data_IF_985075231962
#
_entry.id   IF_985075231962
#
_cell.length_a   1.000
_cell.length_b   1.000
_cell.length_c   1.000
_cell.angle_alpha   90.00
_cell.angle_beta   90.00
_cell.angle_gamma   90.00
#
_symmetry.space_group_name_H-M   'P 1'
#
loop_
_entity.id
_entity.type
_entity.pdbx_description
1 polymer ?
#
# COMPACT_ATOMS: atom_id res chain seq x y z
N UNK A 1 11.04 37.41 15.79
CA UNK A 1 10.11 36.39 16.60
C UNK A 1 10.97 34.58 15.95
N UNK A 2 11.27 35.05 14.78
CA UNK A 2 11.76 33.26 14.07
C UNK A 2 13.56 33.29 14.65
N UNK A 3 13.79 33.69 15.69
CA UNK A 3 15.39 34.07 16.20
C UNK A 3 15.87 32.68 17.33
N UNK A 4 14.42 32.21 17.46
CA UNK A 4 15.17 30.60 17.90
C UNK A 4 13.70 29.91 18.20
N UNK A 5 14.74 28.82 18.49
CA UNK A 5 13.60 27.27 18.13
C UNK A 5 12.54 26.92 18.95
N UNK A 6 12.47 27.44 20.26
CA UNK A 6 11.94 27.64 21.45
C UNK A 6 10.25 28.70 21.06
N UNK A 7 10.76 29.97 20.51
CA UNK A 7 9.63 30.69 19.67
C UNK A 7 9.24 30.65 18.69
N UNK A 8 9.44 29.49 17.67
CA UNK A 8 8.72 28.78 17.18
C UNK A 8 7.66 27.76 17.35
N UNK A 9 8.42 27.05 18.08
CA UNK A 9 7.77 26.12 18.84
C UNK A 9 6.36 26.33 19.91
N UNK A 10 6.67 27.57 20.48
CA UNK A 10 5.21 28.11 21.03
C UNK A 10 4.33 28.56 20.32
N UNK A 11 4.98 29.44 19.43
CA UNK A 11 4.24 29.90 18.49
C UNK A 11 3.09 28.51 17.40
N UNK A 12 3.87 27.16 17.35
CA UNK A 12 3.22 26.03 16.34
C UNK A 12 1.91 25.87 16.61
N UNK A 13 1.09 26.25 15.71
CA UNK A 13 -0.67 25.92 16.18
C UNK A 13 -0.72 24.51 15.40
N UNK A 14 0.19 23.69 14.55
CA UNK A 14 -0.48 22.25 14.10
C UNK A 14 0.88 21.47 14.68
N UNK A 15 0.27 20.49 14.85
CA UNK A 15 1.70 19.44 15.66
C UNK A 15 1.40 18.08 14.73
N UNK A 16 2.24 17.70 13.91
CA UNK A 16 2.04 16.40 12.96
C UNK A 16 2.53 15.12 13.89
N UNK A 17 1.93 14.63 14.23
CA UNK A 17 1.88 12.97 15.00
C UNK A 17 2.13 11.73 14.25
N UNK A 18 2.97 10.96 14.76
CA UNK A 18 3.05 9.31 13.63
C UNK A 18 1.61 8.95 13.77
N UNK A 19 0.36 9.27 14.56
CA UNK A 19 -1.14 9.00 14.35
C UNK A 19 -1.46 9.62 12.74
N UNK A 20 -0.89 11.06 12.49
CA UNK A 20 -1.02 11.63 10.80
C UNK A 20 -0.96 10.74 10.01
N UNK A 21 -0.25 9.87 9.98
CA UNK A 21 0.67 9.36 8.54
C UNK A 21 0.15 7.92 8.12
N UNK A 22 -0.01 8.42 6.75
CA UNK A 22 -1.06 7.33 6.24
C UNK A 22 0.68 6.76 5.18
N UNK A 23 0.47 5.14 5.27
CA UNK A 23 1.80 4.95 4.22
C UNK A 23 1.09 4.19 2.95
N UNK A 24 1.58 4.53 2.10
CA UNK A 24 0.73 4.21 1.07
C UNK A 24 1.81 3.00 0.95
N UNK A 25 0.88 1.62 0.45
CA UNK A 25 2.24 0.44 -0.86
C UNK A 25 1.60 -0.14 -1.80
N UNK A 26 2.14 -0.34 -2.82
CA UNK A 26 1.99 -0.95 -3.67
C UNK A 26 1.81 -2.38 -4.26
N UNK A 27 1.36 -3.18 -4.33
CA UNK A 27 1.15 -4.23 -4.21
C UNK A 27 1.04 -4.70 -5.69
N UNK A 28 1.96 -6.08 -5.53
CA UNK A 28 1.91 -6.61 -7.35
C UNK A 28 1.46 -8.22 -7.22
N UNK A 29 1.08 -8.74 -8.22
CA UNK A 29 0.86 -10.21 -8.66
C UNK A 29 2.49 -11.21 -8.12
N UNK A 30 2.45 -12.40 -7.53
CA UNK A 30 3.70 -12.79 -7.78
C UNK A 30 3.92 -13.07 -6.19
N UNK A 31 5.10 -14.09 -6.31
CA UNK A 31 5.86 -14.57 -4.79
C UNK A 31 7.28 -14.18 -4.06
N UNK A 32 7.48 -13.47 -3.27
CA UNK A 32 8.58 -12.95 -2.98
C UNK A 32 9.49 -11.83 -3.94
N UNK A 33 8.72 -11.24 -4.21
CA UNK A 33 9.35 -9.95 -5.09
C UNK A 33 8.91 -9.00 -4.74
N UNK A 34 10.19 -8.03 -5.02
CA UNK A 34 10.30 -6.49 -5.00
C UNK A 34 10.91 -5.82 -6.00
N UNK A 35 10.15 -4.95 -6.93
CA UNK A 35 10.41 -4.04 -7.91
C UNK A 35 10.35 -2.52 -7.38
N UNK A 36 11.55 -1.75 -7.33
CA UNK A 36 11.57 -0.69 -7.24
C UNK A 36 10.95 0.63 -8.59
N UNK A 37 10.48 1.41 -7.98
CA UNK A 37 9.70 2.21 -8.85
C UNK A 37 10.48 3.63 -9.66
N UNK A 38 11.35 3.71 -10.33
CA UNK A 38 11.98 4.57 -11.26
C UNK A 38 11.47 6.02 -11.04
N UNK A 39 10.08 6.01 -11.04
CA UNK A 39 9.80 7.80 -11.08
C UNK A 39 9.62 8.27 -9.85
N UNK A 40 9.56 7.40 -8.54
CA UNK A 40 9.41 7.35 -6.91
C UNK A 40 10.43 6.62 -6.24
N UNK A 41 11.57 7.24 -6.15
CA UNK A 41 12.68 7.12 -5.56
C UNK A 41 12.73 6.44 -3.75
N UNK A 42 13.29 5.52 -3.72
CA UNK A 42 12.92 4.96 -2.16
C UNK A 42 11.29 4.13 -2.11
N UNK A 43 10.81 4.16 -3.47
CA UNK A 43 9.25 3.17 -3.26
C UNK A 43 9.56 2.02 -3.93
N UNK A 44 9.36 1.13 -3.36
CA UNK A 44 9.01 -0.34 -3.76
C UNK A 44 7.66 -1.01 -4.59
N UNK A 45 7.15 -1.50 -5.14
CA UNK A 45 6.14 -2.29 -5.21
C UNK A 45 6.43 -3.98 -4.45
N UNK A 46 5.86 -4.38 -3.82
CA UNK A 46 5.67 -5.61 -3.10
C UNK A 46 5.12 -6.93 -3.53
N UNK A 47 5.46 -7.88 -2.94
CA UNK A 47 4.00 -9.06 -3.26
C UNK A 47 3.33 -9.32 -1.58
N UNK A 48 2.76 -9.85 -1.89
CA UNK A 48 1.87 -10.00 -0.67
C UNK A 48 2.49 -10.29 0.90
N UNK A 49 3.57 -11.44 0.37
CA UNK A 49 4.28 -12.23 1.22
C UNK A 49 5.28 -10.87 2.02
N UNK A 50 6.13 -9.68 1.40
CA UNK A 50 7.27 -8.97 1.78
C UNK A 50 6.14 -7.84 2.07
N UNK A 51 5.15 -7.52 1.78
CA UNK A 51 3.94 -6.45 2.56
C UNK A 51 3.66 -6.53 4.06
N UNK A 52 3.30 -8.36 4.32
CA UNK A 52 3.26 -8.50 5.67
C UNK A 52 4.51 -8.26 6.58
N UNK A 53 6.24 -8.43 5.96
CA UNK A 53 7.09 -8.51 6.48
C UNK A 53 7.26 -6.76 7.24
N UNK A 54 6.72 -5.87 5.55
CA UNK A 54 7.15 -4.76 5.96
C UNK A 54 6.00 -3.77 6.48
N UNK A 55 4.61 -4.56 7.07
CA UNK A 55 3.64 -3.80 7.85
C UNK A 55 3.71 -4.12 9.51
N UNK A 56 4.65 -5.61 9.59
CA UNK A 56 5.68 -5.39 11.03
C UNK A 56 6.41 -4.55 11.35
N UNK A 57 7.05 -4.07 10.29
CA UNK A 57 8.07 -3.20 10.89
C UNK A 57 7.46 -1.72 10.99
N UNK A 58 5.96 -1.16 9.61
CA UNK A 58 5.27 -0.11 10.40
C UNK A 58 5.07 -0.23 11.40
N UNK A 59 3.75 -1.25 11.57
CA UNK A 59 3.55 -1.59 13.15
C UNK A 59 4.23 -0.94 14.36
N UNK A 60 5.74 -1.37 14.49
CA UNK A 60 6.66 -1.05 15.03
C UNK A 60 7.15 0.51 15.45
N UNK A 61 7.24 0.78 14.26
CA UNK A 61 7.26 2.54 14.04
C UNK A 61 6.06 3.15 14.50
N UNK A 62 4.89 2.64 14.60
CA UNK A 62 3.61 3.33 15.16
C UNK A 62 2.78 3.69 13.88
N UNK A 63 3.39 3.35 12.64
CA UNK A 63 2.17 4.04 11.85
C UNK A 63 0.69 3.29 11.75
N UNK A 64 -0.15 4.28 11.77
CA UNK A 64 -1.56 3.66 12.25
C UNK A 64 -2.35 2.98 11.20
N UNK A 65 -1.94 3.30 9.77
CA UNK A 65 -2.99 2.85 9.02
C UNK A 65 -1.47 3.00 7.58
N UNK A 66 -2.30 1.96 6.23
CA UNK A 66 -1.75 1.47 5.43
C UNK A 66 -2.43 1.47 4.22
N UNK A 67 -1.69 2.09 3.37
CA UNK A 67 -3.08 2.75 2.16
C UNK A 67 -2.46 1.70 0.40
N UNK A 68 -3.35 0.83 0.64
CA UNK A 68 -3.14 -1.02 -0.78
C UNK A 68 -3.32 -0.23 -1.92
N UNK A 69 -2.44 -0.37 -2.82
CA UNK A 69 -2.65 0.33 -4.13
C UNK A 69 -2.21 -1.36 -5.08
N UNK A 70 -2.91 -1.61 -5.95
CA UNK A 70 -2.95 -2.53 -6.35
C UNK A 70 -2.23 -2.49 -7.96
N UNK A 71 -1.49 -3.09 -8.18
CA UNK A 71 -0.88 -3.11 -9.56
C UNK A 71 -0.88 -4.57 -10.68
N UNK A 72 -2.00 -3.95 -11.41
CA UNK A 72 -2.58 -5.43 -12.18
C UNK A 72 -1.86 -5.06 -13.57
N UNK A 73 -1.08 -6.14 -13.95
CA UNK A 73 -0.40 -6.41 -15.39
C UNK A 73 -1.27 -6.14 -16.54
N UNK A 74 -1.04 -5.11 -17.12
CA UNK A 74 -1.84 -4.63 -18.48
C UNK A 74 -2.79 -5.67 -19.32
N UNK A 75 -1.94 -7.20 -18.96
CA UNK A 75 -1.90 -8.32 -20.31
C UNK A 75 -3.28 -8.59 -19.82
N UNK A 76 -3.43 -9.19 -18.35
CA UNK A 76 -4.86 -10.02 -17.99
C UNK A 76 -6.16 -9.30 -16.86
N UNK A 77 -6.70 -8.61 -17.04
CA UNK A 77 -7.85 -7.25 -16.33
C UNK A 77 -7.73 -5.89 -16.59
N UNK A 78 -7.39 -5.55 -17.66
CA UNK A 78 -8.49 -4.31 -18.32
C UNK A 78 -9.24 -4.61 -19.00
N UNK A 79 -10.68 -4.65 -18.35
CA UNK A 79 -12.10 -4.58 -18.77
C UNK A 79 -12.35 -3.29 -19.04
N UNK A 80 -12.81 -2.39 -20.33
CA UNK A 80 -13.55 -1.85 -20.32
C UNK A 80 -14.57 -0.89 -19.56
N UNK A 81 -15.38 -2.15 -18.72
CA UNK A 81 -16.03 -1.80 -17.54
C UNK A 81 -15.44 -1.78 -15.96
N UNK A 82 -14.27 -2.39 -15.72
CA UNK A 82 -14.10 -2.19 -14.38
C UNK A 82 -14.57 -3.62 -13.54
N UNK A 83 -14.49 -4.64 -14.34
CA UNK A 83 -15.18 -5.56 -14.35
C UNK A 83 -15.03 -6.19 -12.58
N UNK A 84 -13.53 -6.07 -12.26
CA UNK A 84 -12.88 -7.46 -11.33
C UNK A 84 -12.46 -6.70 -10.10
N UNK A 85 -12.85 -5.77 -9.50
CA UNK A 85 -12.80 -5.35 -7.95
C UNK A 85 -12.40 -6.16 -6.58
N UNK A 86 -13.52 -7.64 -7.55
CA UNK A 86 -14.26 -8.22 -6.35
C UNK A 86 -13.46 -9.53 -6.63
N UNK A 87 -11.99 -10.20 -6.99
CA UNK A 87 -11.81 -11.83 -7.28
C UNK A 87 -11.67 -12.14 -5.18
N UNK A 88 -12.80 -13.13 -5.27
CA UNK A 88 -12.77 -13.67 -3.95
C UNK A 88 -11.80 -14.67 -4.26
N UNK A 89 -10.66 -14.81 -3.38
CA UNK A 89 -10.12 -16.22 -3.84
C UNK A 89 -10.90 -17.19 -2.97
N UNK A 90 -11.67 -18.23 -3.76
CA UNK A 90 -12.54 -19.43 -3.44
C UNK A 90 -13.32 -19.57 -4.34
N UNK A 91 -13.49 -19.77 -5.74
CA UNK A 91 -14.20 -20.48 -6.51
C UNK A 91 -13.27 -20.75 -8.08
N UNK A 92 -12.59 -21.74 -7.48
CA UNK A 92 -12.43 -22.93 -8.34
C UNK A 92 -13.83 -23.54 -8.79
N UNK A 93 -13.90 -23.07 -10.16
CA UNK A 93 -15.52 -23.49 -10.99
C UNK A 93 -14.83 -24.90 -11.06
N UNK A 94 -15.25 -26.45 -10.24
CA UNK A 94 -15.23 -27.61 -10.72
C UNK A 94 -17.47 -27.16 -10.23
N UNK A 95 -17.85 -27.04 -10.97
CA UNK A 95 -19.13 -27.21 -11.47
C UNK A 95 -19.67 -27.77 -12.80
N UNK A 96 -19.86 -29.10 -12.20
CA UNK A 96 -20.19 -29.60 -13.46
C UNK A 96 -21.60 -29.54 -14.10
N UNK A 97 -21.60 -29.30 -15.56
CA UNK A 97 -22.68 -28.68 -15.86
C UNK A 97 -23.17 -29.73 -17.12
N UNK A 98 -23.12 -30.87 -17.26
CA UNK A 98 -23.69 -31.95 -17.64
C UNK A 98 -25.84 -31.90 -16.70
N UNK A 99 -26.26 -31.32 -17.62
CA UNK A 99 -27.83 -31.47 -17.52
C UNK A 99 -28.75 -31.91 -18.83
#
# INVERSE_FOLDING_TARGET
MRKHDFSCRLMSENKLTVDDLIYPVFIMEGENHREPVPSMPKVERLTLDQLLIEAGLLVKYGVPVIALFLVIDERSKKSLMAGEPYTVHGQDGIIDEDG
#
